data_IF_359144647552
#
_entry.id   IF_359144647552
#
_cell.length_a   1.000
_cell.length_b   1.000
_cell.length_c   1.000
_cell.angle_alpha   90.00
_cell.angle_beta   90.00
_cell.angle_gamma   90.00
#
_symmetry.space_group_name_H-M   'P 1'
#
loop_
_entity.id
_entity.type
_entity.pdbx_description
1 polymer ?
#
# COMPACT_ATOMS: atom_id res chain seq x y z
N UNK A 1 -32.36 -59.65 9.30
CA UNK A 1 -32.17 -60.42 9.14
C UNK A 1 -30.32 -61.26 9.35
N UNK A 2 -30.49 -62.05 10.13
CA UNK A 2 -30.01 -63.19 10.38
C UNK A 2 -28.62 -63.32 9.82
N UNK A 3 -27.87 -63.97 11.57
CA UNK A 3 -27.64 -65.00 11.94
C UNK A 3 -26.30 -65.36 11.43
N UNK A 4 -25.43 -65.58 12.08
CA UNK A 4 -25.00 -66.39 12.84
C UNK A 4 -24.01 -67.68 13.08
N UNK A 5 -22.98 -67.87 14.12
CA UNK A 5 -22.89 -68.94 14.71
C UNK A 5 -21.63 -69.90 14.54
N UNK A 6 -20.39 -70.34 14.67
CA UNK A 6 -20.83 -71.30 15.84
C UNK A 6 -19.07 -71.32 15.79
N UNK A 7 -18.28 -71.60 17.10
CA UNK A 7 -18.47 -72.38 18.07
C UNK A 7 -17.41 -73.20 17.57
N UNK A 8 -16.66 -73.75 18.57
CA UNK A 8 -16.13 -74.88 19.46
C UNK A 8 -15.46 -75.80 19.08
N UNK A 9 -13.63 -76.21 19.76
CA UNK A 9 -13.19 -76.88 19.88
C UNK A 9 -11.67 -76.83 20.57
N UNK A 10 -11.23 -77.12 22.16
CA UNK A 10 -11.68 -77.50 22.93
C UNK A 10 -10.37 -79.30 22.86
N UNK A 11 -9.12 -79.42 23.24
CA UNK A 11 -9.08 -80.63 24.06
C UNK A 11 -7.53 -80.51 24.00
N UNK A 12 -6.98 -80.77 25.07
CA UNK A 12 -6.84 -81.54 26.21
C UNK A 12 -5.67 -82.53 25.65
N UNK A 13 -4.00 -82.75 26.52
CA UNK A 13 -3.34 -83.99 26.97
C UNK A 13 -2.28 -82.93 27.32
N UNK A 14 -2.04 -83.26 28.33
CA UNK A 14 -1.37 -84.50 29.52
C UNK A 14 -0.15 -84.76 29.57
N UNK A 15 0.97 -84.20 30.49
CA UNK A 15 1.54 -84.99 31.07
C UNK A 15 2.72 -85.78 30.80
N UNK A 16 4.21 -85.68 31.06
CA UNK A 16 4.92 -86.47 31.91
C UNK A 16 6.42 -86.00 32.20
N UNK A 17 6.70 -85.80 33.34
CA UNK A 17 7.96 -85.95 33.95
C UNK A 17 8.73 -86.10 33.37
N UNK A 18 10.13 -85.94 33.44
CA UNK A 18 11.34 -86.71 34.20
C UNK A 18 12.43 -85.53 34.39
N UNK A 19 12.85 -85.48 35.64
CA UNK A 19 14.05 -84.96 35.92
C UNK A 19 15.58 -85.85 35.64
N UNK A 20 16.45 -84.60 35.48
CA UNK A 20 17.80 -85.17 35.76
C UNK A 20 18.33 -83.80 36.26
N UNK A 21 19.15 -83.91 37.53
CA UNK A 21 20.22 -82.63 37.76
C UNK A 21 21.18 -83.07 37.03
N UNK A 22 22.27 -82.12 36.92
CA UNK A 22 23.66 -81.48 37.23
C UNK A 22 23.60 -80.88 36.26
N UNK A 23 25.07 -79.82 37.10
CA UNK A 23 26.29 -79.17 36.61
C UNK A 23 25.94 -77.54 36.82
N UNK A 24 26.43 -76.87 37.90
CA UNK A 24 27.18 -75.77 38.09
C UNK A 24 27.86 -75.18 37.35
N UNK A 25 27.37 -74.03 36.82
CA UNK A 25 28.84 -73.65 36.25
C UNK A 25 27.99 -71.61 36.56
N UNK A 26 28.42 -70.94 37.33
CA UNK A 26 27.92 -69.64 37.29
C UNK A 26 28.79 -69.04 36.13
N UNK A 27 28.25 -68.62 35.07
CA UNK A 27 28.62 -67.96 34.28
C UNK A 27 27.59 -66.30 34.47
N UNK A 28 28.94 -65.71 35.01
CA UNK A 28 28.30 -64.20 35.58
C UNK A 28 28.18 -63.46 34.12
N UNK A 29 27.24 -63.35 33.01
CA UNK A 29 26.96 -62.59 32.17
C UNK A 29 26.93 -61.09 32.77
N UNK A 30 28.24 -60.27 33.03
CA UNK A 30 28.43 -59.13 32.71
C UNK A 30 26.94 -58.25 31.62
N UNK A 31 25.99 -57.95 32.54
CA UNK A 31 24.98 -56.96 31.37
C UNK A 31 25.92 -55.66 31.20
N UNK A 32 26.71 -55.75 30.10
CA UNK A 32 27.25 -54.32 29.62
C UNK A 32 26.06 -53.37 29.62
N UNK A 33 25.21 -52.63 30.91
CA UNK A 33 24.83 -51.50 30.59
C UNK A 33 25.26 -50.74 29.78
N UNK A 34 24.83 -50.21 28.14
CA UNK A 34 25.19 -49.60 27.54
C UNK A 34 24.52 -48.58 27.70
N UNK A 35 25.82 -47.74 28.48
CA UNK A 35 25.51 -46.07 28.55
C UNK A 35 25.60 -45.28 27.85
N UNK A 36 23.90 -45.35 27.16
CA UNK A 36 23.43 -44.64 26.03
C UNK A 36 23.66 -42.94 26.63
N UNK A 37 24.56 -42.54 26.83
CA UNK A 37 25.19 -40.99 26.65
C UNK A 37 24.95 -40.54 25.50
N UNK A 38 23.79 -39.58 25.79
CA UNK A 38 23.39 -39.02 25.01
C UNK A 38 24.76 -37.66 24.61
N UNK A 39 24.58 -37.68 23.03
CA UNK A 39 25.99 -37.11 22.46
C UNK A 39 25.52 -35.48 22.61
N UNK A 40 25.58 -34.92 23.50
CA UNK A 40 25.59 -33.64 22.93
C UNK A 40 26.69 -32.58 22.91
N UNK A 41 26.14 -31.55 21.49
CA UNK A 41 26.61 -30.60 21.05
C UNK A 41 26.89 -29.49 22.12
N UNK A 42 27.99 -28.74 22.41
CA UNK A 42 28.40 -27.53 23.14
C UNK A 42 28.51 -26.55 22.79
N UNK A 43 27.96 -25.24 22.22
CA UNK A 43 28.32 -24.63 21.81
C UNK A 43 28.58 -22.91 22.70
N UNK A 44 29.41 -22.31 22.57
CA UNK A 44 29.85 -20.95 23.03
C UNK A 44 28.80 -19.99 23.17
N UNK A 45 28.14 -19.71 23.62
CA UNK A 45 26.62 -18.14 23.19
C UNK A 45 27.77 -16.72 23.55
N UNK A 46 28.06 -15.90 22.48
CA UNK A 46 28.81 -15.12 22.86
C UNK A 46 27.81 -13.79 22.07
N UNK A 47 28.21 -12.73 23.16
CA UNK A 47 27.23 -11.23 22.67
C UNK A 47 27.88 -10.94 21.03
N UNK A 48 26.91 -10.45 20.49
CA UNK A 48 27.23 -9.97 18.84
C UNK A 48 25.94 -8.78 18.63
N UNK A 49 26.90 -8.32 18.01
CA UNK A 49 25.81 -6.92 17.02
C UNK A 49 24.75 -7.67 16.23
N UNK A 50 23.85 -7.27 16.63
CA UNK A 50 22.46 -7.70 15.61
C UNK A 50 21.60 -6.69 15.44
N UNK A 51 21.68 -6.78 13.50
CA UNK A 51 21.29 -5.47 13.19
C UNK A 51 19.56 -5.70 13.61
N UNK A 52 19.22 -4.46 13.78
CA UNK A 52 17.36 -4.20 14.49
C UNK A 52 16.74 -4.12 13.20
N UNK A 53 16.15 -5.26 12.28
CA UNK A 53 14.96 -5.04 11.48
C UNK A 53 13.81 -5.20 11.83
N UNK A 54 12.85 -4.09 11.20
CA UNK A 54 11.10 -4.85 11.25
C UNK A 54 10.79 -4.17 9.35
N UNK A 55 9.92 -5.91 9.38
CA UNK A 55 9.68 -6.07 8.06
C UNK A 55 8.08 -4.92 8.42
N UNK A 56 7.56 -4.64 7.33
CA UNK A 56 6.00 -4.08 6.63
C UNK A 56 5.53 -4.62 5.33
N UNK A 57 4.28 -4.12 5.46
CA UNK A 57 3.70 -4.68 4.12
C UNK A 57 2.87 -3.81 4.18
N UNK A 58 3.03 -2.94 2.36
CA UNK A 58 1.65 -1.72 1.79
C UNK A 58 1.81 -2.41 0.45
N UNK A 59 0.68 -1.31 -0.36
CA UNK A 59 0.59 -1.21 -1.71
C UNK A 59 0.95 -0.29 -2.16
N UNK A 60 2.02 -0.12 -3.54
CA UNK A 60 1.95 0.70 -4.08
C UNK A 60 0.79 2.03 -4.34
N UNK A 61 0.85 3.00 -3.89
CA UNK A 61 0.20 4.24 -4.16
C UNK A 61 0.77 5.36 -5.07
N UNK A 62 0.15 5.67 -6.23
CA UNK A 62 0.26 6.91 -6.90
C UNK A 62 0.45 8.22 -6.11
N UNK A 63 1.23 8.60 -6.50
CA UNK A 63 1.99 9.79 -5.73
C UNK A 63 0.73 11.28 -5.52
N UNK A 64 -0.17 11.15 -6.19
CA UNK A 64 -1.32 12.14 -6.44
C UNK A 64 -2.09 11.15 -7.66
N UNK A 65 -3.28 11.05 -7.31
CA UNK A 65 -4.26 10.42 -8.15
C UNK A 65 -5.92 11.32 -8.36
N UNK A 66 -5.81 11.84 -9.80
CA UNK A 66 -6.95 13.05 -9.83
C UNK A 66 -7.36 12.55 -10.54
N UNK A 67 -9.60 12.60 -10.42
CA UNK A 67 -10.47 12.05 -11.02
C UNK A 67 -10.81 12.96 -12.19
N UNK A 68 -10.99 13.43 -13.27
CA UNK A 68 -11.76 14.58 -14.15
C UNK A 68 -12.77 14.20 -14.73
N UNK A 69 -13.46 15.33 -14.09
CA UNK A 69 -15.10 15.21 -14.08
C UNK A 69 -15.58 16.49 -14.32
N UNK A 70 -16.53 16.52 -15.06
CA UNK A 70 -17.38 18.30 -15.49
C UNK A 70 -18.61 18.18 -13.90
N UNK A 71 -18.94 19.40 -13.48
CA UNK A 71 -19.60 19.06 -12.53
C UNK A 71 -20.73 19.21 -12.90
N UNK A 72 -21.58 19.19 -13.76
CA UNK A 72 -22.52 18.82 -14.11
C UNK A 72 -23.10 17.93 -15.36
N UNK A 73 -24.09 17.33 -15.81
CA UNK A 73 -24.46 16.29 -16.88
C UNK A 73 -24.29 17.34 -18.04
N UNK A 74 -23.44 16.57 -18.86
CA UNK A 74 -22.56 17.05 -20.20
C UNK A 74 -22.83 16.35 -21.27
N UNK A 75 -23.09 16.60 -22.47
CA UNK A 75 -22.59 15.08 -23.26
C UNK A 75 -20.81 15.46 -23.37
N UNK A 76 -20.41 14.63 -23.81
CA UNK A 76 -19.14 14.89 -23.90
C UNK A 76 -18.56 14.79 -25.58
N UNK A 77 -17.93 15.96 -26.38
CA UNK A 77 -18.03 16.49 -27.43
C UNK A 77 -16.85 14.87 -28.39
N UNK A 78 -15.76 15.37 -27.42
CA UNK A 78 -14.59 14.77 -27.58
C UNK A 78 -13.96 14.47 -26.38
N UNK A 79 -12.64 13.05 -26.62
CA UNK A 79 -11.90 12.65 -25.49
C UNK A 79 -10.32 12.91 -26.23
N UNK A 80 -9.31 13.33 -26.30
CA UNK A 80 -8.26 13.54 -26.46
C UNK A 80 -7.21 12.82 -26.04
N UNK A 81 -7.19 11.92 -25.00
CA UNK A 81 -6.35 10.95 -24.31
C UNK A 81 -6.96 9.46 -24.04
N UNK A 82 -6.36 8.67 -24.25
CA UNK A 82 -6.35 7.17 -24.18
C UNK A 82 -5.58 6.53 -22.33
N UNK A 83 -5.95 5.55 -22.29
CA UNK A 83 -5.41 4.95 -20.86
C UNK A 83 -3.77 4.42 -21.12
N UNK A 84 -3.29 4.89 -20.65
CA UNK A 84 -1.85 4.26 -20.73
C UNK A 84 -0.98 5.93 -21.09
N UNK A 85 -1.91 7.01 -21.82
CA UNK A 85 -1.20 8.22 -22.26
C UNK A 85 -0.65 9.10 -20.88
N UNK A 86 1.13 9.51 -21.21
CA UNK A 86 1.34 10.88 -20.52
C UNK A 86 0.88 11.59 -20.88
N UNK A 87 0.33 12.65 -19.46
CA UNK A 87 -0.41 13.55 -20.13
C UNK A 87 0.26 14.98 -19.15
N UNK A 88 0.28 16.41 -19.36
CA UNK A 88 0.81 17.06 -19.02
C UNK A 88 -0.33 18.14 -18.26
N UNK A 89 0.31 18.84 -16.80
CA UNK A 89 -0.62 19.40 -16.13
C UNK A 89 -1.29 20.78 -17.23
N UNK A 90 -2.29 21.17 -17.64
CA UNK A 90 -2.90 22.30 -18.33
C UNK A 90 -3.36 21.56 -19.55
N UNK A 91 -2.85 20.15 -19.88
CA UNK A 91 -3.20 19.41 -20.95
C UNK A 91 -4.73 18.87 -20.91
N UNK A 92 -5.84 19.72 -22.45
CA UNK A 92 -6.42 19.80 -22.97
C UNK A 92 -7.27 18.05 -22.62
N UNK A 93 -8.05 17.71 -21.93
CA UNK A 93 -8.48 15.62 -22.02
C UNK A 93 -9.64 15.36 -22.38
N UNK A 94 -10.56 16.53 -22.49
CA UNK A 94 -11.76 16.19 -22.36
C UNK A 94 -12.33 17.74 -23.05
N UNK A 95 -13.28 17.70 -24.18
CA UNK A 95 -14.48 18.40 -24.43
C UNK A 95 -15.58 18.04 -24.48
N UNK A 96 -16.30 19.01 -23.86
CA UNK A 96 -17.46 18.81 -23.82
C UNK A 96 -18.59 19.76 -24.93
N UNK A 97 -19.64 19.65 -24.60
CA UNK A 97 -21.00 20.53 -25.47
C UNK A 97 -20.42 21.95 -25.03
N UNK A 98 -20.47 22.87 -26.35
CA UNK A 98 -20.15 23.94 -25.85
C UNK A 98 -21.10 24.84 -26.76
N UNK A 99 -21.88 24.36 -26.79
CA UNK A 99 -22.94 25.04 -26.80
C UNK A 99 -23.56 26.52 -26.10
N UNK A 100 -23.71 25.99 -24.56
CA UNK A 100 -23.67 27.07 -23.44
C UNK A 100 -22.81 28.00 -23.48
N UNK A 101 -21.54 27.60 -23.65
CA UNK A 101 -20.11 27.82 -23.29
C UNK A 101 -20.32 29.12 -24.08
N UNK A 102 -20.36 28.61 -25.64
CA UNK A 102 -20.36 29.79 -27.01
C UNK A 102 -21.52 31.31 -26.42
N UNK A 103 -22.42 30.44 -26.52
CA UNK A 103 -24.06 31.73 -25.76
C UNK A 103 -23.30 32.66 -24.73
N UNK A 104 -22.93 32.24 -23.72
CA UNK A 104 -22.27 32.84 -22.42
C UNK A 104 -21.15 33.60 -22.84
N UNK A 105 -20.26 33.42 -23.74
CA UNK A 105 -19.40 34.28 -24.64
C UNK A 105 -19.61 35.31 -25.19
N UNK A 106 -20.68 34.96 -26.19
CA UNK A 106 -21.55 36.31 -26.77
C UNK A 106 -22.06 37.19 -25.95
N UNK A 107 -22.43 36.54 -24.77
CA UNK A 107 -23.49 37.84 -23.94
C UNK A 107 -22.09 38.26 -22.83
N UNK A 108 -20.61 37.42 -22.71
CA UNK A 108 -19.76 38.62 -22.21
C UNK A 108 -19.19 39.20 -22.82
N UNK A 109 -18.92 38.92 -24.31
CA UNK A 109 -18.56 39.83 -25.48
C UNK A 109 -19.59 41.46 -24.93
N UNK A 110 -20.85 41.16 -25.14
CA UNK A 110 -21.30 42.32 -25.09
C UNK A 110 -21.45 43.37 -23.98
N UNK A 111 -21.30 42.70 -22.90
CA UNK A 111 -20.97 43.16 -21.53
C UNK A 111 -19.94 43.83 -21.31
N UNK A 112 -18.31 43.52 -21.95
CA UNK A 112 -17.25 44.23 -21.87
C UNK A 112 -17.22 44.79 -23.04
N UNK A 113 -18.40 45.14 -24.28
CA UNK A 113 -18.59 46.13 -25.17
C UNK A 113 -19.35 47.67 -24.04
N UNK A 114 -19.98 46.74 -23.75
CA UNK A 114 -20.86 48.14 -22.60
C UNK A 114 -20.23 48.42 -21.69
N UNK A 115 -19.31 47.88 -20.85
CA UNK A 115 -18.47 48.52 -19.75
C UNK A 115 -17.59 49.30 -20.53
N UNK A 116 -16.68 48.93 -21.33
CA UNK A 116 -15.86 49.99 -22.28
C UNK A 116 -16.67 50.93 -22.90
N UNK A 117 -17.98 51.29 -22.53
CA UNK A 117 -18.70 52.80 -23.47
C UNK A 117 -18.48 53.66 -22.29
N UNK A 118 -19.45 52.62 -21.01
CA UNK A 118 -19.53 53.63 -19.47
C UNK A 118 -17.65 53.65 -19.06
N UNK A 119 -17.12 53.16 -19.14
CA UNK A 119 -16.08 53.55 -18.77
C UNK A 119 -15.25 54.64 -19.52
N UNK A 120 -15.57 55.06 -20.47
CA UNK A 120 -15.21 56.04 -21.63
C UNK A 120 -15.78 57.32 -21.02
N UNK A 121 -17.12 57.22 -20.97
CA UNK A 121 -18.05 58.45 -20.49
C UNK A 121 -17.72 58.50 -18.70
N UNK A 122 -17.32 57.80 -18.48
CA UNK A 122 -16.80 57.70 -16.75
C UNK A 122 -16.06 58.95 -16.91
N UNK A 123 -14.88 58.39 -17.80
CA UNK A 123 -13.25 59.53 -17.52
C UNK A 123 -13.64 61.01 -18.61
N UNK A 124 -14.39 60.92 -18.93
CA UNK A 124 -14.86 62.15 -19.29
C UNK A 124 -16.01 63.37 -18.62
N UNK A 125 -16.24 62.14 -17.20
CA UNK A 125 -17.48 62.93 -16.97
C UNK A 125 -18.43 62.89 -17.10
N UNK A 126 -18.96 62.12 -18.29
CA UNK A 126 -20.29 61.85 -18.90
C UNK A 126 -21.07 60.78 -17.73
N UNK A 127 -20.28 60.01 -17.23
CA UNK A 127 -21.56 58.63 -16.66
C UNK A 127 -21.03 58.79 -14.81
N UNK A 128 -21.95 58.68 -14.02
CA UNK A 128 -21.37 59.01 -12.54
C UNK A 128 -20.63 57.52 -12.23
N UNK A 129 -20.40 57.70 -10.85
CA UNK A 129 -19.77 56.40 -10.55
C UNK A 129 -20.65 55.67 -10.28
N UNK A 130 -21.73 55.50 -9.75
CA UNK A 130 -22.42 53.92 -9.26
C UNK A 130 -22.92 53.49 -10.42
N UNK A 131 -22.83 54.05 -11.71
CA UNK A 131 -23.22 53.38 -13.16
C UNK A 131 -22.12 52.89 -13.51
N UNK A 132 -20.68 53.27 -13.12
CA UNK A 132 -19.73 52.77 -13.67
C UNK A 132 -19.38 51.83 -12.77
N UNK A 133 -19.82 51.73 -11.52
CA UNK A 133 -19.48 50.60 -10.04
C UNK A 133 -20.57 49.46 -10.76
N UNK A 134 -21.89 49.92 -10.87
CA UNK A 134 -22.70 48.78 -11.17
C UNK A 134 -22.47 48.09 -12.92
N UNK A 135 -21.89 48.93 -13.61
CA UNK A 135 -21.96 47.96 -15.49
C UNK A 135 -20.59 47.20 -14.84
N UNK A 136 -19.29 47.53 -13.95
CA UNK A 136 -18.25 46.79 -13.22
C UNK A 136 -18.64 45.46 -13.07
N UNK A 137 -19.00 45.50 -11.85
CA UNK A 137 -19.77 44.46 -11.51
C UNK A 137 -20.54 43.41 -12.51
N UNK A 138 -21.68 44.04 -13.28
CA UNK A 138 -22.51 43.34 -14.30
C UNK A 138 -21.05 42.10 -14.90
N UNK A 139 -20.10 43.14 -15.45
CA UNK A 139 -18.76 42.43 -16.15
C UNK A 139 -18.08 41.38 -15.53
N UNK A 140 -17.74 41.51 -14.40
CA UNK A 140 -17.14 40.55 -13.62
C UNK A 140 -18.19 39.22 -13.04
N UNK A 141 -19.61 39.16 -12.42
CA UNK A 141 -20.31 38.67 -12.96
C UNK A 141 -19.97 37.84 -13.73
N UNK A 142 -20.42 38.41 -14.96
CA UNK A 142 -20.95 37.38 -16.65
C UNK A 142 -19.11 37.01 -17.05
N UNK A 143 -17.66 37.27 -16.59
CA UNK A 143 -16.49 36.76 -16.66
C UNK A 143 -16.32 35.55 -16.07
N UNK A 144 -17.02 35.59 -14.66
CA UNK A 144 -16.65 34.29 -13.27
C UNK A 144 -17.83 33.31 -13.93
N UNK A 145 -19.21 33.66 -14.46
CA UNK A 145 -19.84 32.99 -15.48
C UNK A 145 -19.25 31.89 -15.97
N UNK A 146 -19.03 32.78 -16.96
CA UNK A 146 -18.34 32.32 -18.79
C UNK A 146 -16.74 31.42 -17.88
N UNK A 147 -16.12 31.83 -17.18
CA UNK A 147 -14.93 31.19 -16.62
C UNK A 147 -15.17 29.89 -15.94
N UNK A 148 -16.36 29.85 -15.38
CA UNK A 148 -16.62 28.29 -14.76
C UNK A 148 -17.35 27.61 -15.48
N UNK A 149 -18.19 28.11 -16.86
CA UNK A 149 -18.45 27.24 -17.71
C UNK A 149 -17.75 26.76 -18.62
N UNK A 150 -16.47 27.57 -19.06
CA UNK A 150 -15.10 27.01 -19.84
C UNK A 150 -14.52 25.69 -18.99
N UNK A 151 -14.25 25.63 -17.55
CA UNK A 151 -13.85 24.92 -16.62
C UNK A 151 -14.38 23.41 -16.55
N UNK A 152 -15.29 23.82 -16.61
CA UNK A 152 -16.92 22.91 -16.64
C UNK A 152 -16.93 22.03 -18.16
N UNK A 153 -16.41 22.77 -19.32
CA UNK A 153 -16.73 22.25 -20.86
C UNK A 153 -15.63 22.06 -21.14
N UNK A 154 -14.03 22.49 -20.97
CA UNK A 154 -12.74 22.03 -21.31
C UNK A 154 -11.91 21.35 -20.43
N UNK A 155 -12.15 20.32 -19.80
CA UNK A 155 -11.56 19.65 -18.59
C UNK A 155 -9.57 19.16 -18.79
N UNK A 156 -9.00 19.72 -18.26
CA UNK A 156 -7.67 20.20 -18.41
C UNK A 156 -7.60 18.94 -17.00
N UNK A 157 -6.08 18.03 -17.86
CA UNK A 157 -5.34 17.53 -16.81
C UNK A 157 -4.52 18.63 -15.55
N UNK A 158 -4.84 18.45 -14.26
CA UNK A 158 -4.11 19.44 -13.13
C UNK A 158 -2.92 19.02 -12.69
N UNK A 159 -2.81 17.99 -12.74
CA UNK A 159 -1.13 17.10 -13.01
C UNK A 159 -0.63 16.52 -13.65
N UNK A 160 0.81 16.67 -13.86
CA UNK A 160 1.73 15.77 -15.00
C UNK A 160 1.53 14.13 -14.94
N UNK A 161 1.19 13.29 -15.39
CA UNK A 161 1.14 12.16 -14.92
C UNK A 161 0.91 10.87 -15.97
N UNK A 162 -0.05 9.69 -15.86
CA UNK A 162 -0.52 8.86 -16.83
C UNK A 162 -2.07 8.70 -16.70
N UNK A 163 -2.74 8.18 -17.87
CA UNK A 163 -4.11 8.15 -17.93
C UNK A 163 -4.04 7.09 -17.28
N UNK A 164 -4.38 6.29 -16.12
CA UNK A 164 -4.92 4.64 -16.09
C UNK A 164 -6.46 4.38 -16.15
N UNK A 165 -6.89 5.42 -16.08
CA UNK A 165 -8.81 4.80 -16.53
C UNK A 165 -9.22 5.93 -16.87
N UNK A 166 -10.89 5.08 -18.18
CA UNK A 166 -11.34 5.89 -18.81
C UNK A 166 -12.66 5.28 -18.49
N UNK A 167 -13.39 5.78 -18.04
CA UNK A 167 -14.99 5.19 -18.19
C UNK A 167 -15.67 5.77 -19.31
N UNK A 168 -15.82 6.80 -20.01
CA UNK A 168 -16.44 7.12 -21.09
C UNK A 168 -15.99 6.95 -22.54
N UNK A 169 -16.57 7.32 -23.58
CA UNK A 169 -16.83 7.44 -24.71
C UNK A 169 -16.91 8.65 -26.04
N UNK A 170 -16.61 9.15 -26.65
CA UNK A 170 -17.20 10.34 -27.57
C UNK A 170 -18.17 10.23 -28.22
N UNK A 171 -19.16 11.06 -27.40
CA UNK A 171 -20.66 11.14 -27.37
C UNK A 171 -21.56 10.78 -26.61
N UNK A 172 -21.38 10.26 -25.39
CA UNK A 172 -21.69 9.90 -24.06
C UNK A 172 -21.95 10.71 -23.51
N UNK A 173 -23.22 10.52 -22.76
CA UNK A 173 -24.05 11.71 -22.21
C UNK A 173 -23.11 11.65 -20.17
N UNK A 174 -22.35 12.40 -20.04
CA UNK A 174 -21.71 12.52 -18.66
C UNK A 174 -22.84 12.86 -17.71
N UNK A 175 -23.78 12.01 -16.81
CA UNK A 175 -24.38 12.26 -15.82
C UNK A 175 -24.17 11.83 -14.25
N UNK A 176 -22.96 12.01 -13.96
CA UNK A 176 -22.12 11.81 -12.64
C UNK A 176 -21.99 10.38 -12.32
N UNK A 177 -21.68 9.77 -11.36
CA UNK A 177 -21.51 8.74 -11.20
C UNK A 177 -19.50 8.57 -10.88
N UNK A 178 -18.91 7.84 -12.36
CA UNK A 178 -17.52 7.77 -12.16
C UNK A 178 -16.76 8.52 -13.09
N UNK A 179 -15.66 8.75 -12.56
CA UNK A 179 -15.28 9.92 -13.41
C UNK A 179 -14.73 9.59 -14.96
N UNK A 180 -14.89 10.72 -15.80
CA UNK A 180 -14.50 10.29 -17.27
C UNK A 180 -13.02 9.66 -17.56
N UNK A 181 -12.03 10.46 -16.78
CA UNK A 181 -10.77 10.04 -16.77
C UNK A 181 -9.90 10.16 -15.53
N UNK A 182 -8.81 9.11 -15.42
CA UNK A 182 -8.49 9.04 -13.62
C UNK A 182 -7.06 9.18 -13.96
N UNK A 183 -5.99 10.77 -13.64
CA UNK A 183 -4.73 10.73 -14.08
C UNK A 183 -4.24 10.59 -12.70
N UNK A 184 -2.93 10.01 -12.92
CA UNK A 184 -2.42 9.39 -11.52
C UNK A 184 -0.84 9.77 -11.82
N UNK A 185 -0.05 10.24 -10.85
CA UNK A 185 1.65 10.52 -11.06
C UNK A 185 1.98 9.66 -10.37
N UNK A 186 2.52 9.12 -11.12
CA UNK A 186 3.65 7.84 -10.61
C UNK A 186 4.96 8.35 -10.63
N UNK A 187 5.46 9.13 -10.59
CA UNK A 187 6.68 9.41 -11.02
C UNK A 187 7.11 10.83 -9.91
N UNK A 188 7.37 10.68 -8.49
CA UNK A 188 7.56 9.35 -7.71
C UNK A 188 6.34 8.57 -7.14
N UNK A 189 6.28 7.30 -6.88
CA UNK A 189 5.18 6.73 -6.32
C UNK A 189 5.32 6.53 -4.49
N UNK A 190 4.14 6.36 -4.08
CA UNK A 190 4.04 6.43 -2.61
C UNK A 190 4.08 5.33 -2.09
N UNK A 191 4.05 4.74 -0.51
CA UNK A 191 3.61 3.92 -0.08
C UNK A 191 3.06 4.14 1.23
N UNK A 192 2.60 3.76 1.62
CA UNK A 192 1.92 3.86 3.30
C UNK A 192 1.61 2.40 4.16
N UNK A 193 2.98 2.17 4.89
CA UNK A 193 3.05 1.06 6.00
C UNK A 193 2.85 1.79 7.83
N UNK A 194 2.01 0.97 8.37
CA UNK A 194 1.70 0.98 9.99
C UNK A 194 2.52 0.73 10.67
N UNK A 195 3.09 1.58 11.72
CA UNK A 195 4.43 0.95 12.51
C UNK A 195 4.14 1.21 13.76
N UNK A 196 4.63 0.11 14.57
CA UNK A 196 4.30 0.32 15.46
C UNK A 196 4.80 1.33 16.88
N UNK A 197 3.40 2.08 17.83
CA UNK A 197 3.85 3.17 18.69
C UNK A 197 5.05 2.90 19.58
N UNK A 198 6.07 2.38 19.75
CA UNK A 198 7.39 1.29 19.99
C UNK A 198 8.38 2.20 19.24
N UNK A 199 8.30 2.27 17.78
CA UNK A 199 9.26 2.39 17.44
C UNK A 199 8.99 3.70 16.81
N UNK A 200 7.91 4.82 17.32
CA UNK A 200 7.66 5.87 17.24
C UNK A 200 9.33 7.05 17.11
N UNK A 201 10.21 6.76 18.48
CA UNK A 201 11.13 7.88 18.45
C UNK A 201 12.44 7.47 17.29
N UNK A 202 12.40 5.94 17.04
CA UNK A 202 13.69 5.36 15.76
C UNK A 202 12.74 5.89 14.43
N UNK A 203 11.54 5.99 14.06
CA UNK A 203 11.22 6.20 12.44
C UNK A 203 11.80 7.97 12.46
N UNK A 204 12.33 8.40 12.00
CA UNK A 204 12.42 9.96 11.17
C UNK A 204 12.33 10.16 9.53
N UNK A 205 11.63 11.06 9.46
CA UNK A 205 11.50 11.69 8.01
C UNK A 205 13.08 11.91 7.28
N UNK A 206 13.03 11.31 6.06
CA UNK A 206 14.35 10.94 5.40
C UNK A 206 15.58 10.20 5.70
N UNK A 207 14.40 8.98 6.68
CA UNK A 207 15.42 7.59 6.97
C UNK A 207 15.10 6.71 5.04
N UNK A 208 16.51 6.18 5.30
CA UNK A 208 16.49 5.07 3.76
C UNK A 208 15.77 3.50 4.33
N UNK A 209 14.74 3.26 3.32
CA UNK A 209 14.14 2.19 3.90
C UNK A 209 14.93 1.13 2.15
N UNK A 210 14.57 -0.26 2.62
CA UNK A 210 14.55 -1.66 1.55
C UNK A 210 13.45 -1.55 1.33
N UNK A 211 12.60 -1.82 -0.06
CA UNK A 211 11.70 -2.43 -0.57
C UNK A 211 11.85 -3.49 -1.42
N UNK A 212 10.84 -4.93 -1.29
CA UNK A 212 10.71 -5.89 -2.50
C UNK A 212 9.94 -5.39 -2.87
N UNK A 213 9.65 -5.86 -3.96
CA UNK A 213 8.34 -5.90 -4.69
C UNK A 213 8.14 -7.40 -5.50
N UNK A 214 6.89 -7.88 -4.84
CA UNK A 214 6.54 -9.69 -5.27
C UNK A 214 7.16 -9.90 -6.84
N UNK A 215 6.73 -9.12 -7.57
CA UNK A 215 6.78 -9.02 -9.08
C UNK A 215 8.25 -9.15 -9.70
N UNK A 216 9.15 -8.55 -8.87
CA UNK A 216 10.39 -8.26 -9.41
C UNK A 216 11.78 -9.25 -8.07
N UNK A 217 10.84 -10.14 -7.56
CA UNK A 217 11.61 -11.41 -6.51
C UNK A 217 12.76 -10.45 -5.53
N UNK A 218 14.19 -11.33 -5.76
CA UNK A 218 15.28 -10.23 -4.75
C UNK A 218 15.76 -8.78 -4.78
N UNK A 219 14.80 -8.81 -6.11
CA UNK A 219 15.31 -6.77 -6.71
C UNK A 219 15.00 -6.15 -5.85
N UNK A 220 15.98 -5.35 -4.85
CA UNK A 220 15.69 -4.49 -3.49
C UNK A 220 15.83 -2.40 -4.45
N UNK A 221 14.51 -2.08 -4.34
CA UNK A 221 14.24 -0.65 -4.71
C UNK A 221 14.64 0.32 -3.12
N UNK A 222 15.12 1.18 -3.38
CA UNK A 222 15.59 2.25 -2.28
C UNK A 222 14.66 3.59 -2.48
N UNK A 223 13.67 3.29 -1.12
CA UNK A 223 13.20 4.64 -0.69
C UNK A 223 12.96 4.79 0.37
N UNK A 224 12.33 6.15 0.84
CA UNK A 224 12.96 7.21 1.70
C UNK A 224 11.41 7.62 2.66
N UNK A 225 11.55 7.09 3.64
CA UNK A 225 10.60 8.13 4.68
C UNK A 225 10.35 9.84 3.85
N UNK A 226 9.06 9.90 3.75
CA UNK A 226 8.35 11.42 3.54
C UNK A 226 8.09 12.10 4.25
N UNK A 227 7.11 10.98 5.15
CA UNK A 227 5.89 11.78 6.11
C UNK A 227 6.03 10.45 7.55
N UNK A 228 6.06 11.18 8.16
CA UNK A 228 5.76 10.41 9.58
C UNK A 228 4.57 11.17 10.01
N UNK A 229 3.25 10.64 10.28
CA UNK A 229 1.76 11.24 10.72
C UNK A 229 1.96 11.12 12.04
N UNK A 230 1.70 12.35 12.68
CA UNK A 230 2.16 12.87 13.95
C UNK A 230 0.94 11.96 15.13
N UNK A 231 -0.41 11.35 14.45
CA UNK A 231 -1.45 10.94 14.92
C UNK A 231 -1.00 9.05 15.17
N UNK A 232 -1.17 8.48 16.20
CA UNK A 232 -1.52 6.98 16.66
C UNK A 232 -2.76 6.52 17.00
N UNK A 233 -3.65 5.59 15.66
CA UNK A 233 -4.48 4.81 15.95
C UNK A 233 -4.67 4.35 17.17
N UNK A 234 -5.62 4.76 18.56
CA UNK A 234 -5.37 4.23 19.56
C UNK A 234 -5.58 2.80 19.42
N UNK A 235 -6.87 2.33 18.43
CA UNK A 235 -6.95 1.02 18.21
C UNK A 235 -6.28 -0.13 18.04
N UNK A 236 -5.26 0.41 17.29
CA UNK A 236 -4.44 -0.44 16.74
C UNK A 236 -2.52 -0.20 16.74
N UNK A 237 -2.37 0.65 18.09
CA UNK A 237 -1.34 0.94 18.30
C UNK A 237 -0.51 1.63 17.28
N UNK A 238 -0.37 1.79 16.33
CA UNK A 238 -0.18 2.43 15.23
C UNK A 238 -0.12 3.39 14.47
N UNK A 239 0.97 4.22 13.88
CA UNK A 239 0.84 5.74 13.24
C UNK A 239 1.53 5.02 11.75
N UNK A 240 0.55 5.87 10.94
CA UNK A 240 1.25 6.11 9.40
C UNK A 240 2.32 6.65 9.01
N UNK A 241 3.31 5.85 8.05
CA UNK A 241 4.39 6.17 7.75
C UNK A 241 4.31 6.40 5.87
N UNK A 242 4.82 7.22 5.71
CA UNK A 242 4.55 7.61 4.19
C UNK A 242 5.75 6.87 3.57
N UNK A 243 6.17 6.55 2.54
CA UNK A 243 7.24 6.17 2.02
C UNK A 243 7.78 6.50 0.44
N UNK A 244 8.77 7.58 0.08
CA UNK A 244 8.58 7.49 -1.44
C UNK A 244 9.51 6.58 -2.16
N UNK A 245 9.06 6.52 -3.49
CA UNK A 245 9.89 5.78 -4.80
C UNK A 245 10.19 6.67 -5.74
N UNK A 246 11.34 7.29 -6.09
CA UNK A 246 11.97 7.87 -7.06
C UNK A 246 11.01 7.20 -8.27
N UNK A 247 11.33 6.54 -8.59
CA UNK A 247 10.59 5.57 -9.54
C UNK A 247 10.59 5.92 -11.65
N UNK A 248 12.16 6.28 -11.04
CA UNK A 248 11.86 7.14 -12.72
C UNK A 248 12.14 6.42 -14.17
N UNK A 249 12.16 4.77 -13.88
CA UNK A 249 11.74 3.92 -14.96
C UNK A 249 10.78 3.39 -15.39
N UNK A 250 9.53 4.09 -14.30
CA UNK A 250 8.10 3.26 -13.99
C UNK A 250 7.94 2.09 -14.41
N UNK A 251 9.05 1.63 -13.97
CA UNK A 251 8.52 -0.31 -13.80
C UNK A 251 8.06 -0.56 -12.26
N UNK A 252 7.82 0.51 -11.11
CA UNK A 252 7.20 0.44 -9.73
C UNK A 252 5.93 0.97 -10.17
N UNK A 253 4.36 -0.13 -10.29
CA UNK A 253 2.94 0.51 -10.62
C UNK A 253 2.10 0.82 -9.65
N UNK A 254 1.06 1.50 -9.41
CA UNK A 254 -0.22 1.44 -8.51
C UNK A 254 -0.64 0.14 -8.08
N UNK A 255 -0.84 -0.06 -6.72
CA UNK A 255 -1.24 -1.29 -6.61
C UNK A 255 -0.14 -2.87 -6.74
N UNK A 256 0.69 -2.51 -6.94
CA UNK A 256 1.73 -3.63 -6.43
C UNK A 256 2.04 -3.64 -4.99
N UNK A 257 2.14 -5.39 -4.76
CA UNK A 257 2.47 -5.15 -3.41
C UNK A 257 4.05 -5.38 -3.04
N UNK A 258 4.24 -4.85 -1.84
CA UNK A 258 5.66 -4.05 -1.36
C UNK A 258 6.03 -4.96 -0.17
N UNK A 259 7.05 -5.20 0.23
CA UNK A 259 7.22 -5.26 1.97
C UNK A 259 8.69 -4.15 1.90
N UNK A 260 8.14 -3.87 2.80
CA UNK A 260 9.80 -2.60 3.36
C UNK A 260 10.37 -3.53 4.71
N UNK A 261 11.23 -2.98 4.66
CA UNK A 261 12.03 -3.59 5.64
C UNK A 261 12.91 -1.65 5.91
N UNK A 262 12.48 -2.08 7.52
CA UNK A 262 13.18 -1.00 7.80
C UNK A 262 14.37 -1.27 8.73
N UNK A 263 16.23 -0.52 8.95
CA UNK A 263 16.98 -0.54 10.05
C UNK A 263 16.90 -0.23 11.25
N UNK A 264 16.95 -0.47 12.22
CA UNK A 264 16.98 0.63 13.25
C UNK A 264 18.39 0.64 13.94
N UNK A 265 19.24 0.20 13.54
CA UNK A 265 20.66 0.44 14.26
C UNK A 265 21.24 -1.40 14.37
N UNK A 266 22.38 -1.26 15.34
CA UNK A 266 22.29 -2.90 15.89
C UNK A 266 22.52 -2.28 17.05
N UNK A 267 21.84 -3.82 17.86
CA UNK A 267 22.22 -3.96 19.47
C UNK A 267 23.05 -5.18 19.84
N UNK A 268 23.49 -5.01 20.96
CA UNK A 268 24.71 -6.17 21.19
C UNK A 268 23.57 -7.09 22.09
N UNK A 269 23.16 -8.12 21.87
CA UNK A 269 22.73 -9.41 22.05
C UNK A 269 23.35 -10.57 21.99
N UNK A 270 23.18 -11.45 22.93
CA UNK A 270 23.83 -12.85 23.18
C UNK A 270 23.07 -13.81 22.05
N UNK A 271 23.51 -14.40 21.47
CA UNK A 271 23.23 -15.15 20.38
C UNK A 271 23.47 -16.67 20.52
N UNK A 272 22.39 -17.34 20.51
CA UNK A 272 22.33 -18.98 20.58
C UNK A 272 22.19 -19.34 19.30
N UNK A 273 22.46 -20.47 18.76
CA UNK A 273 22.24 -21.13 17.48
C UNK A 273 20.54 -21.65 17.82
N UNK A 274 20.09 -21.57 16.18
CA UNK A 274 18.57 -21.49 16.52
C UNK A 274 18.15 -23.08 17.34
N UNK A 275 19.29 -24.45 16.63
CA UNK A 275 18.83 -25.88 16.76
C UNK A 275 19.26 -26.13 18.70
N UNK A 276 19.60 -25.04 19.40
CA UNK A 276 19.82 -25.08 21.27
C UNK A 276 18.13 -24.00 21.22
N UNK A 277 17.72 -23.54 20.65
CA UNK A 277 15.77 -23.11 21.17
C UNK A 277 14.85 -24.16 20.98
N UNK A 278 14.69 -24.94 22.28
CA UNK A 278 13.53 -25.99 22.18
C UNK A 278 11.88 -24.60 22.80
N UNK A 279 10.86 -24.76 21.11
CA UNK A 279 10.29 -23.60 21.83
C UNK A 279 8.79 -25.15 22.80
N UNK A 280 8.77 -24.69 23.72
CA UNK A 280 7.47 -25.68 24.44
C UNK A 280 6.17 -25.01 24.89
N UNK A 281 5.03 -25.08 24.24
CA UNK A 281 3.95 -24.59 24.90
C UNK A 281 4.09 -23.15 24.61
N UNK A 282 4.23 -22.25 23.60
CA UNK A 282 4.21 -20.69 23.40
C UNK A 282 5.26 -19.88 23.63
N UNK A 283 6.41 -20.42 24.29
CA UNK A 283 7.36 -19.89 25.22
C UNK A 283 8.71 -20.50 24.48
N UNK A 284 9.61 -19.40 24.29
CA UNK A 284 10.71 -20.09 23.70
C UNK A 284 11.84 -20.34 24.96
N UNK A 285 12.13 -21.34 25.31
CA UNK A 285 12.95 -21.92 26.09
C UNK A 285 14.12 -22.17 25.57
N UNK A 286 15.62 -21.78 26.25
CA UNK A 286 16.62 -22.34 25.56
C UNK A 286 17.54 -23.28 26.57
N UNK A 287 17.97 -24.85 25.84
CA UNK A 287 18.28 -25.51 26.88
C UNK A 287 19.43 -25.52 27.24
N UNK A 288 19.85 -25.68 29.02
CA UNK A 288 21.16 -25.60 28.96
C UNK A 288 21.14 -26.88 30.13
N UNK A 289 22.42 -27.41 29.96
CA UNK A 289 22.94 -28.39 30.84
C UNK A 289 24.21 -28.15 31.56
N UNK A 290 24.06 -27.63 32.95
CA UNK A 290 25.05 -27.14 34.09
C UNK A 290 25.79 -28.59 33.62
N UNK A 291 27.24 -28.88 33.21
CA UNK A 291 28.33 -29.99 33.40
C UNK A 291 29.01 -29.16 34.58
N UNK A 292 28.21 -30.11 35.36
CA UNK A 292 29.74 -29.80 36.52
C UNK A 292 31.59 -30.42 36.87
#
# INVERSE_FOLDING_TARGET
METNKRQHFISLFILSLLLSCSGEKKDSAQTETVSNKAIVRIETVSAQDVEQISEFTATVEANISNNIAPQNPVRIEKLFAEVGDHVKAGQLLVKMDETNLKQTKIQLDNQELEFKRIDELYKVGGASKSAWDAQKTQLDVSRATYKNLQENTQLLSPITGIVTARNYDSGDMYSGGSPIFTVEQIRPVKLLINVSESLFTKVKKGKDVDIRLDVYGDEVFKGKVSLVYPTIDPNTRTFPVEIKIDNNDERVRPGMFARVTIGFGTQNHVVAPDLAIVKQSGAGAVSYTHLR
#
